data_IF_154370746076
#
_entry.id   IF_154370746076
#
_cell.length_a   1.000
_cell.length_b   1.000
_cell.length_c   1.000
_cell.angle_alpha   90.00
_cell.angle_beta   90.00
_cell.angle_gamma   90.00
#
_symmetry.space_group_name_H-M   'P 1'
#
loop_
_entity.id
_entity.type
_entity.pdbx_description
1 polymer ?
#
# COMPACT_ATOMS: atom_id res chain seq x y z
N UNK A 1 3.19 -3.35 26.09
CA UNK A 1 1.81 -3.28 25.29
C UNK A 1 2.41 -3.95 23.84
N UNK A 2 3.16 -2.68 22.66
CA UNK A 2 3.27 -2.54 21.18
C UNK A 2 4.43 -3.84 21.53
N UNK A 3 5.31 -3.47 22.33
CA UNK A 3 6.31 -4.71 21.92
C UNK A 3 6.02 -5.82 22.42
N UNK A 4 5.33 -6.51 23.03
CA UNK A 4 4.95 -7.65 22.83
C UNK A 4 3.52 -8.33 21.70
N UNK A 5 2.96 -7.52 21.19
CA UNK A 5 2.45 -7.15 19.87
C UNK A 5 3.44 -7.51 18.65
N UNK A 6 4.59 -6.91 18.39
CA UNK A 6 5.58 -7.02 17.55
C UNK A 6 6.22 -8.58 17.53
N UNK A 7 6.52 -8.66 19.03
CA UNK A 7 7.65 -10.32 19.21
C UNK A 7 6.29 -11.38 18.86
N UNK A 8 5.05 -10.95 19.11
CA UNK A 8 3.91 -12.09 17.91
C UNK A 8 3.92 -12.23 16.66
N UNK A 9 4.28 -10.56 16.27
CA UNK A 9 3.86 -10.74 14.65
C UNK A 9 5.75 -11.05 13.96
N UNK A 10 6.77 -11.29 15.23
CA UNK A 10 7.71 -11.60 14.41
C UNK A 10 8.52 -12.73 14.49
N UNK A 11 7.76 -13.72 15.57
CA UNK A 11 7.67 -15.18 15.97
C UNK A 11 7.74 -15.87 15.23
N UNK A 12 8.45 -17.26 14.73
CA UNK A 12 8.18 -18.39 13.66
C UNK A 12 6.76 -18.60 13.70
N UNK A 13 5.91 -17.91 13.32
CA UNK A 13 4.46 -18.73 13.26
C UNK A 13 4.55 -20.52 12.40
N UNK A 14 4.34 -21.34 13.34
CA UNK A 14 3.58 -22.28 12.57
C UNK A 14 2.52 -22.70 12.43
N UNK A 15 1.94 -22.38 11.49
CA UNK A 15 0.50 -22.84 11.24
C UNK A 15 0.47 -24.13 10.85
N UNK A 16 -1.02 -24.81 11.89
CA UNK A 16 -1.45 -25.41 11.60
C UNK A 16 -1.98 -25.69 10.32
N UNK A 17 -0.80 -26.82 9.61
CA UNK A 17 -2.05 -27.59 8.31
C UNK A 17 -3.83 -27.25 9.08
N UNK A 18 -4.27 -26.59 7.64
CA UNK A 18 -5.89 -27.16 8.00
C UNK A 18 -6.01 -28.40 6.52
N UNK A 19 -5.63 -29.80 7.40
CA UNK A 19 -5.59 -30.93 7.21
C UNK A 19 -6.49 -31.07 6.26
N UNK A 20 -7.46 -30.98 4.54
CA UNK A 20 -8.41 -31.78 4.19
C UNK A 20 -7.52 -31.96 2.83
N UNK A 21 -7.18 -33.25 3.15
CA UNK A 21 -6.86 -33.93 1.29
C UNK A 21 -7.78 -33.60 0.46
N UNK A 22 -8.17 -32.49 0.20
CA UNK A 22 -9.24 -32.63 -1.03
C UNK A 22 -8.07 -31.39 -1.45
N UNK A 23 -8.78 -31.81 -3.08
CA UNK A 23 -7.81 -31.03 -4.66
C UNK A 23 -7.87 -29.68 -4.28
N UNK A 24 -7.57 -29.07 -4.99
CA UNK A 24 -6.85 -27.35 -5.03
C UNK A 24 -8.01 -26.73 -5.58
N UNK A 25 -8.22 -25.65 -4.97
CA UNK A 25 -9.78 -24.93 -5.24
C UNK A 25 -9.23 -23.23 -5.18
N UNK A 26 -9.74 -22.57 -6.03
CA UNK A 26 -9.90 -21.13 -6.16
C UNK A 26 -10.36 -20.66 -4.95
N UNK A 27 -9.45 -19.81 -4.58
CA UNK A 27 -9.39 -19.41 -3.01
C UNK A 27 -8.47 -19.85 -2.33
N UNK A 28 -7.79 -20.83 -2.46
CA UNK A 28 -6.85 -21.66 -1.29
C UNK A 28 -6.23 -20.80 -1.14
N UNK A 29 -5.35 -20.88 0.51
CA UNK A 29 -4.24 -19.81 0.85
C UNK A 29 -3.39 -20.58 0.44
N UNK A 30 -1.79 -20.41 0.10
CA UNK A 30 -0.74 -20.97 0.16
C UNK A 30 0.26 -19.98 0.79
N UNK A 31 0.86 -20.82 2.18
CA UNK A 31 1.97 -19.85 2.49
C UNK A 31 3.47 -20.58 1.68
N UNK A 32 4.11 -19.51 1.44
CA UNK A 32 5.51 -19.64 0.52
C UNK A 32 6.19 -19.57 1.62
N UNK A 33 6.87 -21.45 1.24
CA UNK A 33 7.99 -21.70 1.85
C UNK A 33 9.19 -20.87 1.64
N UNK A 34 10.31 -20.22 2.44
CA UNK A 34 11.48 -20.14 1.85
C UNK A 34 12.30 -21.23 1.26
N UNK A 35 12.65 -21.50 0.41
CA UNK A 35 13.74 -22.44 -0.09
C UNK A 35 14.74 -21.25 0.23
N UNK A 36 15.98 -22.43 0.47
CA UNK A 36 17.58 -21.70 0.27
C UNK A 36 17.89 -20.88 -1.17
N UNK A 37 17.56 -19.38 -1.82
CA UNK A 37 17.03 -19.13 -2.57
C UNK A 37 18.68 -17.88 -2.43
N UNK A 38 19.57 -18.47 -3.00
CA UNK A 38 20.98 -17.94 -3.12
C UNK A 38 20.54 -17.02 -3.98
N UNK A 39 20.07 -15.58 -3.09
CA UNK A 39 19.85 -14.57 -3.92
C UNK A 39 18.76 -13.69 -2.70
N UNK A 40 18.63 -12.42 -3.29
CA UNK A 40 17.58 -11.66 -2.27
C UNK A 40 16.37 -11.80 -2.52
N UNK A 41 15.44 -12.58 -1.68
CA UNK A 41 14.20 -13.15 -1.58
C UNK A 41 13.59 -12.12 -1.46
N UNK A 42 12.66 -11.15 -2.55
CA UNK A 42 12.16 -9.99 -2.51
C UNK A 42 11.46 -10.19 -1.45
N UNK A 43 10.53 -9.13 -0.92
CA UNK A 43 9.52 -8.86 0.26
C UNK A 43 7.91 -9.57 0.16
N UNK A 44 7.85 -9.53 -1.33
CA UNK A 44 6.53 -10.31 -1.71
C UNK A 44 6.83 -11.93 -1.68
N UNK A 45 7.80 -12.30 -2.00
CA UNK A 45 8.19 -14.01 -1.71
C UNK A 45 8.31 -14.78 -0.38
N UNK A 46 8.05 -13.95 0.80
CA UNK A 46 7.83 -14.63 1.87
C UNK A 46 6.82 -14.79 2.45
N UNK A 47 5.75 -14.34 2.48
CA UNK A 47 4.01 -14.07 3.00
C UNK A 47 3.31 -15.52 2.18
N UNK A 48 1.98 -15.13 1.60
CA UNK A 48 1.02 -15.61 1.34
C UNK A 48 0.76 -15.63 -0.36
N UNK A 49 0.06 -16.54 -0.75
CA UNK A 49 -0.63 -16.45 -2.10
C UNK A 49 -2.18 -16.97 -2.06
N UNK A 50 -2.98 -16.45 -2.99
CA UNK A 50 -4.39 -16.76 -2.69
C UNK A 50 -4.43 -17.63 -4.39
N UNK A 51 -5.07 -18.79 -4.40
CA UNK A 51 -5.07 -19.35 -5.79
C UNK A 51 -6.27 -18.40 -6.21
N UNK A 52 -5.64 -18.36 -7.29
CA UNK A 52 -6.94 -17.43 -8.58
C UNK A 52 -7.28 -17.79 -9.64
N UNK A 53 -6.59 -18.97 -10.43
CA UNK A 53 -7.11 -20.09 -11.12
C UNK A 53 -9.17 -20.04 -10.95
N UNK A 54 -9.19 -20.18 -12.12
CA UNK A 54 -10.52 -20.74 -11.76
C UNK A 54 -11.03 -22.30 -11.56
N UNK A 55 -12.19 -22.67 -10.70
CA UNK A 55 -12.72 -23.95 -10.13
C UNK A 55 -12.76 -25.04 -11.23
N UNK A 56 -13.04 -24.37 -12.72
CA UNK A 56 -13.55 -24.90 -14.16
C UNK A 56 -12.25 -25.25 -14.12
N UNK A 57 -11.30 -24.42 -14.59
CA UNK A 57 -10.00 -24.85 -14.96
C UNK A 57 -9.28 -25.87 -14.14
N UNK A 58 -9.46 -26.16 -12.90
CA UNK A 58 -8.67 -26.97 -11.78
C UNK A 58 -9.49 -28.36 -12.30
N UNK A 59 -11.14 -28.42 -12.34
CA UNK A 59 -12.08 -29.27 -12.17
C UNK A 59 -11.28 -30.30 -13.52
N UNK A 60 -11.74 -29.55 -14.70
CA UNK A 60 -11.11 -29.81 -15.93
C UNK A 60 -9.50 -30.01 -16.51
N UNK A 61 -8.62 -29.80 -15.65
CA UNK A 61 -6.95 -30.11 -15.75
C UNK A 61 -6.87 -29.04 -16.81
N UNK A 62 -7.39 -27.63 -17.07
CA UNK A 62 -6.79 -26.58 -18.02
C UNK A 62 -5.72 -26.09 -17.57
N UNK A 63 -5.10 -26.58 -16.81
CA UNK A 63 -4.31 -25.65 -16.43
C UNK A 63 -2.90 -25.84 -16.42
N UNK A 64 -2.96 -27.06 -17.11
CA UNK A 64 -0.95 -27.85 -17.61
C UNK A 64 -0.22 -27.97 -15.75
N UNK A 65 -0.75 -28.02 -14.53
CA UNK A 65 -0.53 -28.26 -13.74
C UNK A 65 0.26 -27.11 -12.68
N UNK A 66 -0.10 -25.81 -13.71
CA UNK A 66 0.30 -24.59 -13.33
C UNK A 66 -0.68 -23.41 -13.01
N UNK A 67 -0.82 -23.25 -11.94
CA UNK A 67 -1.53 -22.07 -11.06
C UNK A 67 -1.03 -20.79 -10.55
N UNK A 68 -2.51 -19.65 -11.63
CA UNK A 68 -2.09 -18.54 -11.04
C UNK A 68 -2.42 -18.11 -9.79
N UNK A 69 -2.06 -17.64 -8.89
CA UNK A 69 -1.95 -16.84 -7.98
C UNK A 69 -1.86 -15.89 -7.75
N UNK A 70 -2.45 -14.82 -6.56
CA UNK A 70 -1.78 -13.15 -6.40
C UNK A 70 -1.44 -13.51 -4.69
N UNK A 71 -0.32 -12.59 -4.93
CA UNK A 71 0.52 -12.46 -3.73
C UNK A 71 -0.15 -11.43 -2.65
N UNK A 72 -0.23 -11.76 -1.33
CA UNK A 72 -0.65 -11.44 -0.22
C UNK A 72 0.17 -11.23 0.56
N UNK A 73 0.77 -10.01 1.10
CA UNK A 73 1.31 -9.77 2.50
C UNK A 73 0.38 -8.75 3.28
N UNK A 74 1.49 -9.37 4.84
CA UNK A 74 0.73 -8.51 6.16
C UNK A 74 0.47 -7.65 5.95
N UNK A 75 -0.44 -6.78 6.29
CA UNK A 75 -1.24 -4.96 6.19
C UNK A 75 -0.04 -4.81 7.10
N UNK A 76 0.81 -5.16 8.19
CA UNK A 76 1.54 -4.11 8.68
C UNK A 76 2.92 -3.45 8.02
N UNK A 77 3.47 -5.18 7.35
CA UNK A 77 4.57 -5.32 5.84
C UNK A 77 4.26 -3.90 5.12
N UNK A 78 2.71 -4.70 3.76
CA UNK A 78 2.12 -2.99 3.30
C UNK A 78 2.33 -1.79 3.36
N UNK A 79 2.17 -1.46 5.07
CA UNK A 79 2.15 -0.25 5.58
C UNK A 79 3.57 0.39 5.29
N UNK A 80 4.51 -0.31 6.03
CA UNK A 80 5.74 -0.25 6.32
C UNK A 80 6.45 0.21 5.27
N UNK A 81 6.34 -0.66 3.56
CA UNK A 81 7.20 -0.50 3.14
C UNK A 81 6.61 0.03 1.73
N UNK A 82 5.78 0.11 1.65
CA UNK A 82 4.79 0.80 0.52
C UNK A 82 4.15 2.23 1.50
N UNK A 83 2.87 2.37 2.20
CA UNK A 83 2.25 3.34 2.52
C UNK A 83 2.79 4.17 3.32
N UNK A 84 3.61 4.19 3.90
CA UNK A 84 4.88 5.30 4.88
C UNK A 84 5.16 5.98 3.65
N UNK A 85 6.36 4.88 2.92
CA UNK A 85 7.35 6.15 2.05
C UNK A 85 7.09 6.74 1.16
N UNK A 86 5.45 6.36 0.89
CA UNK A 86 4.54 7.04 -0.16
C UNK A 86 4.15 8.36 0.16
N UNK A 87 3.75 7.70 1.79
CA UNK A 87 2.74 8.94 2.45
C UNK A 87 3.93 10.60 2.30
N UNK A 88 5.16 10.13 2.85
CA UNK A 88 6.40 10.95 3.46
C UNK A 88 6.50 11.49 1.85
N UNK A 89 6.50 10.56 1.25
CA UNK A 89 7.32 11.53 -0.10
C UNK A 89 6.32 12.24 -1.00
N UNK A 90 5.11 11.91 -0.50
CA UNK A 90 3.92 12.62 -1.30
C UNK A 90 4.22 14.33 -0.08
N UNK A 91 4.16 14.25 0.77
CA UNK A 91 4.51 15.38 1.63
C UNK A 91 5.51 16.37 1.65
N UNK A 92 6.70 15.31 1.48
CA UNK A 92 8.30 16.29 0.70
C UNK A 92 7.79 16.85 -0.31
N UNK A 93 6.75 16.41 -1.87
CA UNK A 93 6.63 16.89 -2.62
C UNK A 93 5.81 17.87 -2.38
N UNK A 94 5.12 17.84 -1.95
CA UNK A 94 4.03 18.88 -1.52
C UNK A 94 4.76 20.13 -0.93
N UNK A 95 6.12 19.89 -0.15
CA UNK A 95 6.65 20.93 0.25
C UNK A 95 7.43 21.67 -0.17
N UNK A 96 7.93 20.81 -1.79
CA UNK A 96 8.24 21.85 -2.80
C UNK A 96 7.66 22.19 -3.98
N UNK A 97 6.33 21.89 -3.98
CA UNK A 97 5.46 22.70 -4.98
C UNK A 97 5.28 24.34 -3.92
N UNK A 98 5.28 23.79 -3.06
CA UNK A 98 5.05 25.46 -1.99
C UNK A 98 6.38 26.18 -2.18
N UNK A 99 7.41 25.53 -1.95
CA UNK A 99 8.82 26.32 -1.74
C UNK A 99 9.06 26.96 -3.48
N UNK A 100 8.67 25.74 -4.29
CA UNK A 100 8.73 26.60 -6.17
C UNK A 100 7.63 27.64 -6.43
N UNK A 101 6.77 28.10 -5.52
CA UNK A 101 6.01 28.87 -5.60
C UNK A 101 6.51 29.78 -5.19
N UNK A 102 6.69 29.80 -4.07
CA UNK A 102 7.29 31.03 -3.31
C UNK A 102 8.66 31.56 -4.06
N UNK A 103 9.69 31.03 -4.65
CA UNK A 103 10.52 31.33 -5.76
C UNK A 103 9.91 32.48 -6.75
N UNK A 104 8.50 31.30 -7.31
CA UNK A 104 7.76 32.55 -8.12
C UNK A 104 7.42 33.47 -8.10
N UNK A 105 6.90 33.87 -6.84
CA UNK A 105 5.75 34.67 -6.15
C UNK A 105 7.23 35.71 -5.79
N UNK A 106 8.11 35.52 -5.40
CA UNK A 106 9.44 36.19 -5.22
C UNK A 106 9.87 37.26 -6.25
N UNK A 107 10.12 37.03 -7.86
CA UNK A 107 11.01 36.82 -8.56
C UNK A 107 11.81 36.23 -8.49
N UNK A 108 12.34 34.92 -8.24
CA UNK A 108 13.18 34.30 -8.20
C UNK A 108 13.48 33.03 -9.36
N UNK A 109 12.24 32.60 -10.18
CA UNK A 109 12.13 31.38 -11.04
C UNK A 109 13.20 30.77 -11.38
N UNK A 110 14.24 31.46 -11.48
CA UNK A 110 15.44 31.07 -12.06
C UNK A 110 16.19 30.05 -10.48
N UNK A 111 15.96 30.12 -10.06
CA UNK A 111 16.42 29.56 -8.38
C UNK A 111 15.80 28.31 -8.61
N UNK A 112 14.75 27.98 -9.25
CA UNK A 112 13.77 26.76 -8.44
C UNK A 112 14.72 25.48 -8.37
N UNK A 113 15.10 25.27 -9.71
CA UNK A 113 15.86 23.97 -10.11
C UNK A 113 16.87 23.54 -9.38
N UNK A 114 17.81 24.82 -8.86
CA UNK A 114 18.97 24.93 -8.15
C UNK A 114 18.86 24.77 -6.71
N UNK A 115 17.52 25.05 -6.19
CA UNK A 115 17.04 25.00 -4.60
C UNK A 115 16.90 23.52 -4.66
N UNK A 116 16.10 23.34 -5.23
CA UNK A 116 15.52 22.02 -5.50
C UNK A 116 16.71 20.85 -5.47
N UNK A 117 17.57 20.76 -6.30
CA UNK A 117 18.85 19.91 -5.99
C UNK A 117 19.66 20.24 -4.96
N UNK A 118 19.71 21.66 -4.07
CA UNK A 118 20.23 21.87 -3.30
C UNK A 118 19.73 20.71 -2.20
N UNK A 119 18.45 20.95 -1.50
CA UNK A 119 17.40 20.44 -0.88
C UNK A 119 17.56 18.77 -1.40
N UNK A 120 17.67 18.17 -2.45
CA UNK A 120 18.16 16.53 -2.55
C UNK A 120 19.30 16.40 -1.97
N UNK A 121 19.90 17.42 -1.89
CA UNK A 121 21.42 17.12 -1.84
C UNK A 121 21.75 17.42 0.13
N UNK A 122 20.65 17.83 0.43
CA UNK A 122 21.00 18.05 2.45
C UNK A 122 21.41 19.14 2.38
N UNK A 123 21.70 20.14 1.74
CA UNK A 123 21.62 21.85 1.80
C UNK A 123 20.99 22.35 2.30
N UNK A 124 20.34 22.16 3.48
CA UNK A 124 18.92 22.45 3.58
C UNK A 124 19.58 23.87 4.61
N UNK A 125 20.28 24.26 5.44
CA UNK A 125 21.01 25.49 5.38
C UNK A 125 21.59 26.11 4.76
N UNK A 126 21.94 26.30 3.72
CA UNK A 126 22.25 26.64 2.40
C UNK A 126 21.12 27.19 1.65
N UNK A 127 20.07 26.60 1.53
CA UNK A 127 18.05 26.85 1.08
C UNK A 127 18.17 28.26 2.34
N UNK A 128 18.18 27.97 3.42
CA UNK A 128 17.95 28.49 4.41
C UNK A 128 18.22 29.84 4.44
N UNK A 129 19.55 30.23 4.68
CA UNK A 129 20.29 31.50 4.62
C UNK A 129 20.02 32.11 2.89
N UNK A 130 19.66 31.50 1.77
CA UNK A 130 19.44 31.98 0.58
C UNK A 130 18.65 32.63 0.75
N UNK A 131 17.27 32.33 1.52
CA UNK A 131 16.11 32.80 1.88
C UNK A 131 15.93 33.85 2.43
N UNK A 132 16.54 33.74 3.38
CA UNK A 132 17.03 34.74 4.59
C UNK A 132 17.07 36.11 3.81
N UNK A 133 18.47 35.65 3.20
CA UNK A 133 18.73 36.84 2.66
C UNK A 133 18.76 38.03 0.89
N UNK A 134 17.49 36.66 -0.15
CA UNK A 134 16.56 37.49 -1.24
C UNK A 134 15.75 38.21 -1.07
N UNK A 135 14.97 37.63 0.46
CA UNK A 135 13.50 38.24 0.50
C UNK A 135 12.23 37.98 1.85
N UNK A 136 11.82 38.80 2.52
CA UNK A 136 10.74 38.93 3.42
C UNK A 136 10.11 37.81 3.11
N UNK A 137 9.54 37.37 1.88
CA UNK A 137 8.58 36.70 1.19
C UNK A 137 9.20 34.76 1.38
N UNK A 138 10.39 34.73 1.12
CA UNK A 138 10.99 34.05 1.28
C UNK A 138 11.53 33.43 2.60
N UNK A 139 12.24 33.98 3.40
CA UNK A 139 11.76 33.91 5.34
C UNK A 139 11.20 33.34 5.74
N UNK A 140 9.59 33.75 5.30
CA UNK A 140 8.37 32.88 5.83
C UNK A 140 8.48 31.31 5.63
N UNK A 141 9.31 30.87 4.10
CA UNK A 141 9.01 29.48 3.87
C UNK A 141 10.44 28.74 4.25
N UNK A 142 11.03 29.66 5.40
CA UNK A 142 11.92 28.50 5.97
C UNK A 142 11.49 27.16 6.95
N UNK A 143 9.84 27.43 7.13
CA UNK A 143 9.59 26.14 7.40
C UNK A 143 9.15 24.88 6.74
N UNK A 144 8.56 25.28 5.59
CA UNK A 144 8.59 24.22 4.72
C UNK A 144 10.24 23.74 4.27
N UNK A 145 10.92 24.33 4.08
CA UNK A 145 12.07 24.03 3.83
C UNK A 145 12.58 23.09 5.21
N UNK A 146 12.55 23.08 6.35
CA UNK A 146 12.64 22.72 7.33
C UNK A 146 11.73 20.93 6.89
N UNK A 147 10.22 21.12 6.88
CA UNK A 147 9.59 20.22 6.46
C UNK A 147 10.17 19.25 5.38
N UNK A 148 10.52 19.75 4.82
CA UNK A 148 11.51 19.27 3.38
C UNK A 148 12.30 17.82 3.88
N UNK A 149 13.13 18.76 4.78
CA UNK A 149 14.50 18.11 5.07
C UNK A 149 14.09 17.06 6.01
N UNK A 150 13.12 17.46 6.89
CA UNK A 150 12.46 15.88 7.92
C UNK A 150 11.51 14.25 6.93
N UNK A 151 11.41 14.70 6.29
CA UNK A 151 10.55 13.92 5.69
C UNK A 151 11.78 13.25 4.46
N UNK A 152 12.41 14.28 4.04
CA UNK A 152 13.45 13.37 3.46
C UNK A 152 14.39 12.27 4.31
N UNK A 153 14.79 13.03 5.77
CA UNK A 153 15.45 11.93 6.17
C UNK A 153 15.08 11.19 6.89
N UNK A 154 13.56 11.49 7.54
CA UNK A 154 12.96 10.20 7.73
C UNK A 154 12.96 9.32 6.01
N UNK A 155 12.40 9.56 4.86
CA UNK A 155 12.64 8.22 3.70
C UNK A 155 13.99 8.00 3.85
N UNK A 156 15.04 8.61 3.75
CA UNK A 156 16.44 7.85 4.17
C UNK A 156 16.81 7.01 4.62
N UNK A 157 16.19 7.31 5.76
CA UNK A 157 16.62 6.07 6.87
C UNK A 157 15.84 4.85 7.01
N UNK A 158 14.29 5.39 6.50
CA UNK A 158 13.37 4.14 5.98
C UNK A 158 13.71 3.53 4.72
N UNK A 159 14.50 3.70 4.25
CA UNK A 159 15.34 2.63 3.06
C UNK A 159 16.20 2.03 3.12
N UNK A 160 16.83 1.90 4.63
CA UNK A 160 17.97 1.20 5.12
C UNK A 160 17.26 0.27 6.61
N UNK A 161 16.21 0.45 6.54
CA UNK A 161 15.14 0.11 7.76
C UNK A 161 14.32 -1.80 7.69
N UNK A 162 15.39 -2.62 7.57
CA UNK A 162 14.24 -3.33 7.77
C UNK A 162 13.38 -4.12 8.75
N UNK A 163 13.88 -3.79 10.16
CA UNK A 163 13.06 -3.78 11.26
C UNK A 163 11.55 -2.67 11.45
N UNK A 164 10.97 -3.57 11.72
CA UNK A 164 9.56 -2.81 12.34
C UNK A 164 9.63 -1.70 13.19
N UNK A 165 10.06 -2.09 14.33
CA UNK A 165 10.32 -1.75 15.37
C UNK A 165 11.13 -0.58 15.00
N UNK A 166 12.30 -0.67 14.36
CA UNK A 166 13.11 0.85 14.46
C UNK A 166 12.21 1.73 13.21
N UNK A 167 11.33 1.05 12.27
CA UNK A 167 10.97 2.04 11.44
C UNK A 167 10.02 2.55 12.36
N UNK A 168 9.04 2.38 12.81
CA UNK A 168 8.64 2.72 14.13
C UNK A 168 8.46 4.67 15.05
N UNK A 169 10.21 4.21 15.11
CA UNK A 169 10.80 4.92 16.26
C UNK A 169 11.56 6.14 15.01
N UNK A 170 11.87 6.08 13.74
CA UNK A 170 12.01 7.01 12.72
C UNK A 170 10.72 7.65 12.47
N UNK A 171 9.71 7.41 12.44
CA UNK A 171 8.24 7.97 12.47
C UNK A 171 7.81 8.77 13.47
N UNK A 172 8.33 8.22 14.93
CA UNK A 172 8.03 9.22 15.77
C UNK A 172 9.05 10.49 15.90
N UNK A 173 10.16 10.29 15.54
CA UNK A 173 11.41 10.99 15.84
C UNK A 173 11.02 12.25 14.24
N UNK A 174 10.44 12.17 13.34
CA UNK A 174 10.08 12.68 12.20
C UNK A 174 8.93 13.49 12.85
N UNK A 175 7.80 13.39 13.67
CA UNK A 175 6.62 13.61 13.91
C UNK A 175 6.87 14.55 15.15
N UNK A 176 7.86 14.35 16.13
CA UNK A 176 8.29 14.78 17.11
C UNK A 176 9.22 16.36 16.64
N UNK A 177 9.76 16.11 15.55
CA UNK A 177 10.65 17.38 14.74
C UNK A 177 9.48 18.24 14.47
N UNK A 178 8.64 17.56 13.77
CA UNK A 178 7.39 18.33 12.61
C UNK A 178 6.68 19.36 14.19
N UNK A 179 6.20 18.75 15.22
CA UNK A 179 5.59 19.37 16.04
C UNK A 179 6.38 20.40 16.81
N UNK A 180 7.54 20.30 16.99
CA UNK A 180 8.71 21.57 17.40
C UNK A 180 8.82 22.44 16.55
N UNK A 181 8.82 21.94 15.09
CA UNK A 181 8.80 23.21 14.48
C UNK A 181 7.67 23.81 14.46
N UNK A 182 6.44 23.26 14.39
CA UNK A 182 5.42 24.09 14.02
C UNK A 182 4.68 24.74 15.59
N UNK A 183 5.70 24.52 16.86
CA UNK A 183 5.12 24.67 18.18
C UNK A 183 3.56 23.65 18.37
N UNK A 184 3.49 22.94 18.11
CA UNK A 184 2.44 21.99 18.55
C UNK A 184 2.57 21.14 19.46
N UNK A 185 1.65 20.64 20.34
CA UNK A 185 1.72 19.91 21.50
C UNK A 185 2.36 18.74 21.12
N UNK A 186 3.02 17.81 21.38
CA UNK A 186 3.24 16.43 21.41
C UNK A 186 2.70 15.31 20.85
N UNK A 187 2.96 15.08 19.46
CA UNK A 187 2.24 13.67 18.77
C UNK A 187 1.26 13.95 18.18
N UNK A 188 0.75 15.56 17.82
CA UNK A 188 -0.26 16.11 17.11
C UNK A 188 0.03 15.47 15.51
N UNK A 189 1.86 15.85 15.10
CA UNK A 189 2.15 15.24 13.68
C UNK A 189 1.58 13.78 13.80
N UNK A 190 2.23 12.58 14.55
CA UNK A 190 2.16 11.56 14.67
C UNK A 190 0.79 10.94 14.21
N UNK A 191 -0.93 11.72 15.26
CA UNK A 191 -1.90 10.95 15.09
C UNK A 191 -2.59 11.76 13.63
N UNK A 192 -1.98 13.01 13.24
CA UNK A 192 -2.24 13.34 11.81
C UNK A 192 -1.72 12.35 10.63
N UNK A 193 -0.22 11.79 11.05
CA UNK A 193 -0.04 10.50 10.20
C UNK A 193 -0.87 9.02 10.08
N UNK A 194 -1.13 8.83 11.25
CA UNK A 194 -1.94 7.86 11.92
C UNK A 194 -3.08 7.62 11.19
N UNK A 195 -4.11 8.73 10.69
CA UNK A 195 -5.13 9.33 10.43
C UNK A 195 -5.37 9.15 9.07
N UNK A 196 -3.90 9.94 8.05
CA UNK A 196 -3.70 10.07 6.83
C UNK A 196 -3.57 8.20 6.35
N UNK A 197 -2.63 7.39 7.27
CA UNK A 197 -2.65 6.42 6.82
C UNK A 197 -4.28 5.30 6.59
N UNK A 198 -5.13 5.39 7.73
CA UNK A 198 -6.60 5.12 7.97
C UNK A 198 -6.90 5.66 6.47
N UNK A 199 -6.97 6.17 6.21
CA UNK A 199 -7.72 7.03 4.78
C UNK A 199 -6.82 6.23 3.41
N UNK A 200 -5.94 6.13 3.80
CA UNK A 200 -5.32 5.23 2.41
C UNK A 200 -4.87 3.44 2.33
N UNK A 201 -5.31 3.11 3.89
CA UNK A 201 -5.53 1.51 4.06
C UNK A 201 -7.04 1.67 3.98
N UNK A 202 -8.06 2.42 4.03
CA UNK A 202 -9.56 2.31 3.54
C UNK A 202 -10.06 2.54 2.36
N UNK A 203 -10.96 3.49 2.18
CA UNK A 203 -11.75 4.07 0.87
C UNK A 203 -10.75 4.43 -0.41
N UNK A 204 -9.49 4.93 0.15
CA UNK A 204 -8.58 5.75 -0.77
C UNK A 204 -7.33 4.40 -1.29
N UNK A 205 -7.65 3.19 -0.90
CA UNK A 205 -6.58 2.50 -1.00
C UNK A 205 -6.31 2.15 -2.40
N UNK A 206 -5.38 2.10 -3.25
CA UNK A 206 -4.85 2.46 -4.64
C UNK A 206 -5.53 1.33 -4.95
N UNK A 207 -6.20 1.11 -6.90
CA UNK A 207 -7.05 -0.13 -6.69
C UNK A 207 -6.25 -1.26 -7.06
N UNK A 208 -5.22 -1.26 -7.72
CA UNK A 208 -4.14 -2.42 -7.11
C UNK A 208 -3.84 -3.21 -6.28
N UNK A 209 -4.46 -2.58 -5.35
CA UNK A 209 -4.14 -3.24 -4.11
C UNK A 209 -5.88 -3.65 -3.35
N UNK A 210 -6.14 -4.77 -2.42
CA UNK A 210 -7.27 -4.94 -1.97
C UNK A 210 -6.64 -5.58 -0.62
N UNK A 211 -7.53 -4.97 0.79
CA UNK A 211 -7.54 -4.97 2.06
C UNK A 211 -8.20 -6.28 2.61
N UNK A 212 -7.95 -7.61 3.11
CA UNK A 212 -8.59 -8.51 3.68
C UNK A 212 -8.16 -8.72 4.85
N UNK A 213 -9.21 -8.70 5.72
CA UNK A 213 -8.92 -8.90 7.12
C UNK A 213 -8.90 -10.25 7.74
N UNK A 214 -8.58 -11.04 7.25
CA UNK A 214 -8.21 -12.25 7.68
C UNK A 214 -8.36 -13.58 6.87
N UNK A 215 -7.40 -14.49 6.56
CA UNK A 215 -7.01 -15.60 5.56
C UNK A 215 -7.38 -16.97 6.36
N UNK A 216 -7.85 -16.89 7.41
CA UNK A 216 -7.69 -17.90 8.47
C UNK A 216 -8.39 -17.68 10.03
N UNK A 217 -8.97 -18.34 10.91
CA UNK A 217 -9.24 -18.35 11.78
C UNK A 217 -8.48 -17.91 13.17
N UNK A 218 -7.27 -17.96 12.65
CA UNK A 218 -6.02 -17.77 13.23
C UNK A 218 -4.96 -16.60 12.62
N UNK A 219 -5.07 -15.99 11.36
CA UNK A 219 -4.80 -15.60 10.64
C UNK A 219 -5.32 -14.29 10.52
N UNK A 220 -5.58 -13.09 11.29
CA UNK A 220 -6.61 -12.03 11.33
C UNK A 220 -5.95 -10.69 11.51
N UNK A 221 -4.78 -10.76 11.21
CA UNK A 221 -4.30 -9.53 11.08
C UNK A 221 -4.18 -8.51 10.65
N UNK A 222 -5.30 -8.80 9.15
CA UNK A 222 -5.17 -8.18 7.85
C UNK A 222 -3.75 -8.30 7.18
N UNK A 223 -4.56 -8.60 5.88
CA UNK A 223 -3.41 -8.32 4.54
C UNK A 223 -3.75 -7.93 3.20
N UNK A 224 -2.80 -7.80 2.59
CA UNK A 224 -3.09 -6.84 1.42
C UNK A 224 -2.75 -8.19 0.18
N UNK A 225 -3.98 -7.85 -0.57
CA UNK A 225 -3.48 -8.53 -2.05
C UNK A 225 -2.96 -7.72 -2.85
N UNK A 226 -2.10 -7.61 -3.98
CA UNK A 226 -1.37 -7.22 -5.09
C UNK A 226 -1.97 -7.26 -5.91
N UNK A 227 -2.82 -7.09 -6.42
CA UNK A 227 -3.57 -7.30 -7.83
C UNK A 227 -2.88 -7.11 -9.51
N UNK A 228 -2.27 -6.16 -9.52
CA UNK A 228 -0.98 -6.31 -10.49
C UNK A 228 -0.04 -7.32 -11.07
N UNK A 229 -0.13 -8.26 -9.76
CA UNK A 229 0.93 -9.01 -9.76
C UNK A 229 0.30 -10.62 -9.52
N UNK A 230 0.76 -11.20 -10.24
CA UNK A 230 0.22 -12.42 -10.96
C UNK A 230 1.84 -13.00 -10.81
N UNK A 231 1.54 -14.31 -10.07
CA UNK A 231 2.55 -15.95 -10.01
C UNK A 231 2.10 -17.33 -10.26
N UNK A 232 2.71 -17.52 -11.09
CA UNK A 232 2.78 -19.11 -11.12
C UNK A 232 3.52 -20.19 -9.98
N UNK A 233 2.76 -21.01 -9.60
CA UNK A 233 2.82 -22.13 -8.99
C UNK A 233 2.93 -23.27 -9.43
N UNK A 234 3.74 -24.17 -9.64
CA UNK A 234 3.14 -25.43 -10.13
C UNK A 234 2.62 -26.62 -9.07
N UNK A 235 1.75 -27.13 -9.41
CA UNK A 235 0.94 -28.24 -8.17
C UNK A 235 1.34 -28.56 -7.60
N UNK A 236 2.37 -29.51 -8.32
CA UNK A 236 3.39 -30.73 -7.63
C UNK A 236 4.15 -30.05 -6.99
N UNK A 237 3.96 -28.47 -6.88
CA UNK A 237 5.41 -27.69 -5.93
C UNK A 237 4.31 -27.49 -4.67
N UNK A 238 3.26 -27.59 -4.29
CA UNK A 238 2.57 -27.37 -2.87
C UNK A 238 2.60 -28.19 -2.23
N UNK A 239 2.54 -28.20 -0.85
CA UNK A 239 1.99 -29.54 -0.03
C UNK A 239 0.74 -29.16 -0.09
N UNK A 240 -0.33 -29.97 0.29
CA UNK A 240 -1.58 -29.74 0.39
C UNK A 240 -1.81 -30.61 1.90
N UNK A 241 -1.26 -31.70 2.78
CA UNK A 241 -0.80 -32.15 3.70
C UNK A 241 0.17 -31.83 4.73
N UNK A 242 0.62 -31.77 5.81
CA UNK A 242 1.87 -31.90 6.27
C UNK A 242 2.26 -33.29 6.63
N UNK A 243 2.10 -34.28 6.01
CA UNK A 243 2.32 -35.67 6.05
C UNK A 243 3.23 -35.81 4.97
N UNK A 244 2.89 -35.07 3.66
CA UNK A 244 3.41 -34.60 2.03
C UNK A 244 4.72 -34.17 2.22
N UNK A 245 4.71 -33.17 3.19
CA UNK A 245 5.79 -32.32 3.56
C UNK A 245 6.64 -32.54 4.09
N UNK A 246 6.56 -33.45 5.57
CA UNK A 246 7.65 -34.51 6.16
C UNK A 246 8.57 -35.13 5.08
N UNK A 247 7.73 -35.87 4.31
CA UNK A 247 7.73 -36.82 3.42
C UNK A 247 8.80 -36.49 2.36
N UNK A 248 9.10 -35.50 2.16
CA UNK A 248 9.63 -34.76 0.81
C UNK A 248 10.23 -33.37 1.29
N UNK A 249 10.86 -32.85 2.28
CA UNK A 249 11.40 -31.56 3.15
C UNK A 249 12.32 -31.17 1.93
N UNK A 250 12.36 -29.96 1.39
CA UNK A 250 12.70 -29.33 0.42
C UNK A 250 12.18 -29.25 -0.86
N UNK A 251 11.50 -30.33 -1.46
CA UNK A 251 10.45 -30.21 -2.64
C UNK A 251 9.54 -29.36 -2.99
N UNK A 252 8.69 -28.64 -2.09
CA UNK A 252 7.70 -27.92 -1.88
C UNK A 252 8.16 -26.82 -1.86
N UNK A 253 7.42 -25.71 -3.11
CA UNK A 253 7.69 -24.15 -2.56
C UNK A 253 6.44 -23.40 -2.12
N UNK A 254 6.01 -24.03 -1.77
CA UNK A 254 4.44 -23.22 -0.90
C UNK A 254 3.47 -24.21 0.14
N UNK A 255 2.55 -24.54 1.21
CA UNK A 255 1.93 -25.20 1.39
C UNK A 255 0.72 -24.68 1.74
N UNK A 256 -0.79 -25.51 1.63
CA UNK A 256 -1.63 -25.01 1.93
C UNK A 256 -2.28 -24.71 3.04
N UNK A 257 -2.59 -23.53 3.62
CA UNK A 257 -2.90 -23.47 4.86
C UNK A 257 -3.93 -23.12 5.25
N UNK A 258 -5.13 -22.78 4.30
CA UNK A 258 -5.97 -22.33 4.53
C UNK A 258 -7.14 -22.16 3.35
N UNK A 259 -8.65 -21.77 3.02
CA UNK A 259 -9.36 -21.18 1.80
C UNK A 259 -9.84 -19.57 2.66
N UNK A 260 -9.86 -19.13 1.54
CA UNK A 260 -10.61 -17.31 1.63
C UNK A 260 -12.19 -17.81 1.45
N UNK A 261 -12.65 -17.22 2.37
CA UNK A 261 -14.25 -16.94 2.52
C UNK A 261 -14.33 -16.65 0.72
N UNK A 262 -15.85 -17.02 0.68
CA UNK A 262 -16.07 -16.90 -1.08
C UNK A 262 -16.81 -15.91 -1.20
N UNK A 263 -16.81 -15.07 -0.53
CA UNK A 263 -16.85 -13.18 -0.41
C UNK A 263 -15.79 -12.60 -0.52
N UNK A 264 -14.79 -13.01 -0.38
CA UNK A 264 -13.61 -12.16 -0.23
C UNK A 264 -13.18 -12.51 -1.76
N UNK A 265 -13.27 -14.40 -2.37
CA UNK A 265 -12.66 -14.66 -3.60
C UNK A 265 -13.68 -13.58 -4.44
N UNK A 266 -14.40 -13.65 -4.54
CA UNK A 266 -15.41 -13.26 -5.65
C UNK A 266 -15.05 -11.48 -6.15
N UNK A 267 -14.71 -11.15 -4.33
CA UNK A 267 -14.36 -9.55 -4.58
C UNK A 267 -12.88 -9.11 -5.17
N UNK A 268 -11.69 -10.25 -4.73
CA UNK A 268 -10.73 -10.29 -5.02
C UNK A 268 -10.50 -10.50 -6.79
N UNK A 269 -11.05 -11.49 -7.18
CA UNK A 269 -11.38 -11.87 -8.84
C UNK A 269 -11.89 -10.60 -9.87
N UNK A 270 -12.69 -9.93 -9.10
CA UNK A 270 -13.60 -8.95 -9.68
C UNK A 270 -12.69 -7.80 -9.80
N UNK A 271 -12.00 -7.58 -8.52
CA UNK A 271 -11.44 -6.03 -8.50
C UNK A 271 -10.04 -6.85 -9.47
N UNK A 272 -9.28 -7.73 -9.18
CA UNK A 272 -8.27 -8.13 -10.07
C UNK A 272 -8.56 -7.96 -11.84
N UNK A 273 -9.36 -8.54 -12.01
CA UNK A 273 -9.93 -8.45 -13.76
C UNK A 273 -10.16 -7.00 -14.06
N UNK A 274 -11.06 -5.90 -12.98
CA UNK A 274 -11.00 -4.57 -13.26
C UNK A 274 -9.35 -4.33 -13.92
N UNK A 275 -8.52 -4.16 -12.91
CA UNK A 275 -6.84 -3.43 -12.64
C UNK A 275 -6.53 -4.00 -14.42
N UNK A 276 -6.67 -5.29 -14.93
CA UNK A 276 -6.11 -5.94 -16.08
C UNK A 276 -7.26 -4.79 -17.37
N UNK A 277 -8.47 -5.12 -17.38
CA UNK A 277 -9.08 -3.99 -17.98
C UNK A 277 -8.60 -2.66 -18.32
N UNK A 278 -8.62 -2.09 -17.41
CA UNK A 278 -7.85 -0.66 -17.37
C UNK A 278 -6.84 0.05 -18.44
N UNK A 279 -5.83 -1.27 -18.02
CA UNK A 279 -4.91 -1.29 -18.17
C UNK A 279 -4.34 -0.38 -19.58
N UNK A 280 -5.68 -0.87 -20.48
CA UNK A 280 -5.23 -0.71 -21.84
C UNK A 280 -6.46 0.35 -22.16
N UNK A 281 -7.47 1.23 -21.53
CA UNK A 281 -8.87 2.29 -22.26
C UNK A 281 -7.59 3.33 -22.28
N UNK A 282 -7.98 4.24 -23.28
CA UNK A 282 -7.32 5.02 -23.74
C UNK A 282 -7.53 6.83 -22.53
N UNK A 283 -6.96 7.62 -22.35
CA UNK A 283 -7.11 8.10 -21.45
C UNK A 283 -8.22 9.13 -21.49
N UNK A 284 -8.70 9.12 -22.91
CA UNK A 284 -9.82 10.21 -23.98
C UNK A 284 -11.46 9.77 -23.35
N UNK A 285 -11.25 8.21 -23.58
CA UNK A 285 -12.63 7.59 -22.95
C UNK A 285 -12.36 7.69 -21.14
N UNK A 286 -11.88 7.80 -20.34
CA UNK A 286 -12.11 7.89 -19.46
C UNK A 286 -12.61 9.58 -18.85
N UNK A 287 -11.57 10.39 -19.80
CA UNK A 287 -12.32 12.02 -19.77
C UNK A 287 -14.12 11.69 -20.11
N UNK A 288 -13.88 11.12 -21.39
CA UNK A 288 -15.35 11.18 -21.78
C UNK A 288 -16.11 10.71 -20.90
N UNK A 289 -16.24 9.37 -20.59
CA UNK A 289 -16.80 8.48 -19.67
C UNK A 289 -16.88 9.64 -18.73
N UNK A 290 -16.29 10.30 -17.74
CA UNK A 290 -16.71 11.18 -16.40
C UNK A 290 -16.99 12.38 -16.85
N UNK A 291 -16.99 13.08 -18.38
CA UNK A 291 -17.52 13.91 -18.28
C UNK A 291 -19.49 13.41 -18.44
N UNK A 292 -19.34 12.82 -19.35
CA UNK A 292 -20.65 12.09 -19.41
C UNK A 292 -21.62 12.12 -18.14
N UNK A 293 -21.32 11.23 -17.37
CA UNK A 293 -21.45 11.02 -15.92
C UNK A 293 -22.16 12.31 -15.00
N UNK A 294 -21.16 12.94 -15.27
CA UNK A 294 -21.32 14.52 -14.33
C UNK A 294 -22.60 15.11 -15.50
N UNK A 295 -22.60 15.21 -16.39
CA UNK A 295 -23.68 15.63 -17.41
C UNK A 295 -25.33 14.62 -17.04
N UNK A 296 -24.99 13.45 -16.54
CA UNK A 296 -26.39 12.74 -16.06
C UNK A 296 -26.62 13.44 -14.99
N UNK A 297 -25.37 13.27 -13.88
CA UNK A 297 -25.40 14.02 -12.39
C UNK A 297 -26.40 15.25 -12.17
N UNK A 298 -25.82 16.41 -13.26
CA UNK A 298 -26.91 17.79 -13.30
C UNK A 298 -27.88 17.51 -13.68
N UNK A 299 -28.36 16.72 -15.10
CA UNK A 299 -29.75 16.64 -15.36
C UNK A 299 -30.60 16.14 -14.10
N UNK A 300 -30.33 14.93 -13.25
CA UNK A 300 -30.94 14.19 -12.23
C UNK A 300 -30.84 15.74 -11.28
N UNK A 301 -29.84 16.65 -10.89
CA UNK A 301 -30.15 17.10 -9.79
C UNK A 301 -31.21 18.20 -9.91
N UNK A 302 -31.39 18.14 -11.44
CA UNK A 302 -32.38 19.58 -12.19
C UNK A 302 -33.87 18.69 -12.08
N UNK A 303 -34.13 17.44 -12.17
CA UNK A 303 -35.16 16.67 -11.79
C UNK A 303 -35.89 16.86 -10.32
N UNK A 304 -36.06 18.09 -9.92
CA UNK A 304 -36.80 17.95 -8.75
C UNK A 304 -38.02 17.44 -8.77
N UNK A 305 -38.62 16.54 -7.64
CA UNK A 305 -39.83 16.06 -8.22
C UNK A 305 -41.00 17.09 -7.55
N UNK A 306 -41.45 17.80 -8.74
CA UNK A 306 -42.57 18.43 -8.28
C UNK A 306 -43.88 17.46 -7.51
N UNK A 307 -43.34 18.71 -6.39
CA UNK A 307 -44.22 18.20 -4.95
C UNK A 307 -46.02 18.96 -4.97
N UNK A 308 -46.14 19.15 -6.16
CA UNK A 308 -47.59 20.44 -6.59
C UNK A 308 -48.75 19.50 -6.90
N UNK A 309 -48.16 18.39 -7.07
CA UNK A 309 -49.81 17.65 -7.10
C UNK A 309 -50.46 16.59 -6.09
N UNK A 310 -51.28 17.21 -5.13
CA UNK A 310 -51.46 16.15 -4.16
C UNK A 310 -52.51 17.41 -2.77
N UNK A 311 -52.63 18.47 -3.14
CA UNK A 311 -53.58 19.03 -1.71
C UNK A 311 -54.72 19.65 -2.06
N UNK A 312 -55.82 19.01 -2.55
CA UNK A 312 -57.03 19.28 -2.50
C UNK A 312 -58.16 17.95 -2.29
N UNK A 313 -58.63 18.13 -1.28
CA UNK A 313 -59.10 17.13 -0.49
C UNK A 313 -59.49 17.50 1.21
#
# INVERSE_FOLDING_TARGET
MAAVVLDQFLGEYEPNFIGTGEDLRQGDILQMIPKNLVGEVGLLDRHFAVVVTANCDLTWSKHDGVLTCVPLIPALIYTHHIQVPRLLDRRRAACLVKIAKALVDADQADLVERVHEMLELGQTASVIRLFEEKSTLLRQKTSEVQQFSIYRSALDRLQHCDELRQSLVILRDAASQLDQLHGRKPNNALTNFVEALKETMGDKMPGDFLFINSLAENLTDGYVAILRMLRDIRQSEISLTATEERRRPGLYRARRISRLNVLYVHKLVQHMARVFTDIGLPEDYSKSRDARIKVYGDLWATCEPNSDEGRQG
#
